data_IF_155093014409
#
_entry.id   IF_155093014409
#
_cell.length_a   1.000
_cell.length_b   1.000
_cell.length_c   1.000
_cell.angle_alpha   90.00
_cell.angle_beta   90.00
_cell.angle_gamma   90.00
#
_symmetry.space_group_name_H-M   'P 1'
#
loop_
_entity.id
_entity.type
_entity.pdbx_description
1 polymer ?
#
# COMPACT_ATOMS: atom_id res chain seq x y z
N UNK A 1 -0.44 -1.60 -22.86
CA UNK A 1 0.81 -2.06 -22.80
C UNK A 1 1.18 -2.45 -21.17
N UNK A 2 0.68 -3.77 -21.24
CA UNK A 2 1.37 -3.78 -19.77
C UNK A 2 2.72 -4.01 -19.56
N UNK A 3 2.85 -3.50 -18.50
CA UNK A 3 4.44 -3.53 -18.30
C UNK A 3 4.53 -4.11 -16.89
N UNK A 4 4.83 -5.67 -17.64
CA UNK A 4 5.49 -6.36 -16.84
C UNK A 4 6.77 -6.45 -16.30
N UNK A 5 6.81 -5.85 -14.89
CA UNK A 5 8.06 -5.75 -14.44
C UNK A 5 8.53 -6.72 -13.55
N UNK A 6 9.10 -7.92 -14.66
CA UNK A 6 9.87 -9.02 -13.74
C UNK A 6 10.94 -8.55 -12.58
N UNK A 7 10.32 -8.04 -11.93
CA UNK A 7 10.64 -8.25 -10.31
C UNK A 7 12.05 -9.77 -10.34
N UNK A 8 13.32 -9.44 -10.77
CA UNK A 8 13.84 -10.38 -9.99
C UNK A 8 14.25 -10.42 -8.60
N UNK A 9 13.14 -12.09 -8.24
CA UNK A 9 13.48 -11.88 -6.61
C UNK A 9 14.97 -12.33 -6.23
N UNK A 10 15.77 -11.05 -6.11
CA UNK A 10 17.01 -11.50 -6.20
C UNK A 10 16.92 -11.69 -4.48
N UNK A 11 17.79 -12.84 -3.88
CA UNK A 11 17.73 -13.17 -2.61
C UNK A 11 19.02 -12.68 -2.09
N UNK A 12 19.26 -11.61 -1.34
CA UNK A 12 20.64 -11.97 -0.62
C UNK A 12 21.05 -12.74 0.31
N UNK A 13 21.66 -13.55 0.39
CA UNK A 13 22.93 -14.28 1.52
C UNK A 13 23.52 -13.40 2.09
N UNK A 14 23.32 -13.55 3.35
CA UNK A 14 24.11 -12.96 4.10
C UNK A 14 25.45 -14.02 3.36
N UNK A 15 27.16 -13.41 4.27
CA UNK A 15 27.90 -14.50 3.78
C UNK A 15 28.20 -14.92 5.26
N UNK A 16 28.89 -16.26 5.26
CA UNK A 16 28.69 -16.98 6.45
C UNK A 16 30.43 -16.84 6.73
N UNK A 17 30.43 -16.46 8.34
CA UNK A 17 31.84 -16.51 8.52
C UNK A 17 32.50 -18.22 8.16
N UNK A 18 34.08 -17.85 7.53
CA UNK A 18 34.73 -19.06 7.12
C UNK A 18 35.26 -20.03 8.16
N UNK A 19 35.21 -21.17 7.96
CA UNK A 19 35.94 -22.31 8.85
C UNK A 19 37.29 -22.20 8.79
N UNK A 20 38.00 -21.36 9.71
CA UNK A 20 39.85 -21.13 9.67
C UNK A 20 40.23 -22.68 10.00
N UNK A 21 41.27 -22.67 9.38
CA UNK A 21 42.02 -23.98 9.64
C UNK A 21 42.41 -24.12 10.99
N UNK A 22 42.80 -24.77 11.82
CA UNK A 22 43.40 -25.15 13.08
C UNK A 22 45.30 -25.11 13.00
N UNK A 23 45.47 -24.08 13.43
CA UNK A 23 47.01 -23.32 13.72
C UNK A 23 48.13 -24.72 13.91
N UNK A 24 48.65 -25.24 12.93
CA UNK A 24 49.40 -26.87 13.32
C UNK A 24 50.63 -25.61 14.24
N UNK A 25 51.36 -26.96 14.95
CA UNK A 25 52.26 -26.49 16.11
C UNK A 25 53.83 -25.43 15.51
N UNK A 26 54.06 -26.38 14.08
CA UNK A 26 55.36 -25.82 13.11
C UNK A 26 54.52 -24.79 12.60
N UNK A 27 55.05 -23.58 11.81
CA UNK A 27 54.78 -22.86 10.95
C UNK A 27 54.79 -23.50 9.52
N UNK A 28 54.14 -23.71 8.42
CA UNK A 28 53.84 -24.23 7.70
C UNK A 28 53.59 -23.47 6.13
N UNK A 29 54.10 -23.27 5.19
CA UNK A 29 53.38 -22.35 4.21
C UNK A 29 51.86 -22.49 3.53
N UNK A 30 51.92 -23.71 3.59
CA UNK A 30 50.47 -24.45 3.15
C UNK A 30 49.13 -24.18 4.31
N UNK A 31 49.77 -23.83 5.25
CA UNK A 31 48.75 -23.19 6.33
C UNK A 31 48.43 -21.89 5.90
N UNK A 32 49.48 -20.98 5.79
CA UNK A 32 49.12 -19.73 5.69
C UNK A 32 48.54 -19.44 4.38
N UNK A 33 49.34 -20.10 3.28
CA UNK A 33 48.17 -19.99 1.96
C UNK A 33 46.06 -20.50 2.29
N UNK A 34 46.04 -21.51 3.24
CA UNK A 34 44.73 -22.03 3.05
C UNK A 34 43.72 -20.77 3.90
N UNK A 35 44.65 -19.88 5.22
CA UNK A 35 44.09 -18.94 6.07
C UNK A 35 43.94 -18.12 4.87
N UNK A 36 45.08 -17.07 4.25
CA UNK A 36 44.55 -16.80 3.01
C UNK A 36 43.98 -16.82 1.97
N UNK A 37 43.68 -17.55 1.67
CA UNK A 37 43.06 -18.41 0.66
C UNK A 37 40.96 -18.11 0.88
N UNK A 38 40.90 -18.87 2.40
CA UNK A 38 39.67 -18.94 3.33
C UNK A 38 39.25 -17.09 3.55
N UNK A 39 40.25 -16.32 4.05
CA UNK A 39 39.61 -14.77 4.35
C UNK A 39 39.32 -14.33 3.05
N UNK A 40 40.14 -14.80 1.73
CA UNK A 40 39.88 -13.87 0.79
C UNK A 40 38.88 -14.33 -0.58
N UNK A 41 38.20 -15.56 -0.08
CA UNK A 41 37.36 -16.04 -0.37
C UNK A 41 36.41 -14.95 0.81
N UNK A 42 36.14 -15.21 1.60
CA UNK A 42 34.97 -14.49 2.68
C UNK A 42 34.55 -12.74 1.81
N UNK A 43 36.00 -12.05 2.10
CA UNK A 43 35.94 -10.78 1.57
C UNK A 43 35.37 -10.36 0.34
N UNK A 44 35.51 -11.74 -0.39
CA UNK A 44 34.44 -11.71 -1.69
C UNK A 44 33.57 -11.65 -1.50
N UNK A 45 32.83 -12.46 -0.96
CA UNK A 45 31.30 -12.96 -0.22
C UNK A 45 31.09 -11.40 0.35
N UNK A 46 31.45 -10.79 0.98
CA UNK A 46 30.95 -9.24 1.68
C UNK A 46 30.90 -8.56 0.81
N UNK A 47 31.80 -8.35 -0.31
CA UNK A 47 31.74 -7.59 -1.37
C UNK A 47 30.92 -7.86 -2.29
N UNK A 48 30.24 -8.95 -2.69
CA UNK A 48 29.49 -9.52 -3.55
C UNK A 48 28.01 -8.95 -2.90
N UNK A 49 27.79 -8.84 -1.19
CA UNK A 49 26.96 -8.78 -1.05
C UNK A 49 26.67 -7.25 -0.36
N UNK A 50 27.82 -6.85 -0.14
CA UNK A 50 27.42 -5.30 0.09
C UNK A 50 27.58 -4.08 -1.24
N UNK A 51 28.24 -4.57 -2.46
CA UNK A 51 28.16 -4.17 -3.18
C UNK A 51 26.88 -3.55 -4.23
N UNK A 52 25.98 -4.80 -4.32
CA UNK A 52 24.13 -4.35 -4.57
C UNK A 52 23.70 -3.36 -4.09
N UNK A 53 24.20 -3.31 -2.19
CA UNK A 53 23.29 -2.56 -1.60
C UNK A 53 23.74 -1.61 -1.48
N UNK A 54 25.07 -1.09 -1.85
CA UNK A 54 25.72 0.51 -1.70
C UNK A 54 25.97 0.90 -3.25
N UNK A 55 25.33 0.40 -4.54
CA UNK A 55 25.16 0.68 -5.72
C UNK A 55 24.11 1.82 -5.77
N UNK A 56 24.08 2.68 -6.93
CA UNK A 56 22.85 3.51 -7.15
C UNK A 56 21.85 3.34 -7.29
N UNK A 57 21.46 1.52 -7.75
CA UNK A 57 19.98 0.74 -7.59
C UNK A 57 19.92 0.00 -6.32
N UNK A 58 20.94 -0.10 -5.15
CA UNK A 58 20.66 -0.61 -4.11
C UNK A 58 18.98 -0.63 -3.26
N UNK A 59 18.54 -0.04 -3.42
CA UNK A 59 17.34 -0.04 -3.06
C UNK A 59 16.40 -1.05 -3.82
N UNK A 60 16.35 -1.37 -5.04
CA UNK A 60 16.18 -2.43 -5.68
C UNK A 60 16.14 -3.81 -5.08
N UNK A 61 17.31 -4.02 -4.49
CA UNK A 61 17.43 -5.42 -3.69
C UNK A 61 16.90 -5.54 -2.17
N UNK A 62 16.21 -4.57 -1.75
CA UNK A 62 15.43 -4.45 -0.34
C UNK A 62 14.13 -4.39 -1.04
N UNK A 63 13.25 -5.41 -0.54
CA UNK A 63 11.97 -5.78 -0.49
C UNK A 63 11.59 -4.96 0.59
N UNK A 64 11.16 -3.74 -0.13
CA UNK A 64 10.37 -3.01 1.30
C UNK A 64 8.61 -4.04 1.21
N UNK A 65 8.03 -3.99 2.48
CA UNK A 65 6.46 -4.41 2.15
C UNK A 65 5.65 -3.40 1.81
N UNK A 66 4.70 -3.42 0.53
CA UNK A 66 3.72 -2.48 0.17
C UNK A 66 3.04 -3.40 -0.64
N UNK A 67 1.73 -1.88 -0.86
CA UNK A 67 0.63 -2.79 -1.66
C UNK A 67 0.20 -1.35 -2.22
N UNK A 68 -0.42 -1.57 -3.16
CA UNK A 68 -1.24 -0.16 -4.40
C UNK A 68 -2.35 -1.25 -4.46
N UNK A 69 -3.51 -0.68 -4.29
CA UNK A 69 -4.83 -1.29 -4.75
C UNK A 69 -5.69 0.29 -5.44
N UNK A 70 -6.65 -0.33 -6.18
CA UNK A 70 -7.85 0.52 -6.51
C UNK A 70 -9.01 -0.31 -6.57
N UNK A 71 -10.33 0.81 -6.63
CA UNK A 71 -11.65 0.20 -7.12
C UNK A 71 -12.11 0.95 -8.45
N UNK A 72 -12.47 -0.05 -9.45
CA UNK A 72 -12.84 -0.07 -10.73
C UNK A 72 -14.88 0.50 -10.49
N UNK A 73 -15.27 0.72 -9.31
CA UNK A 73 -16.71 0.86 -9.80
C UNK A 73 -16.79 2.39 -8.58
N UNK A 74 -18.35 2.95 -8.69
CA UNK A 74 -18.74 3.89 -7.46
C UNK A 74 -19.37 2.80 -6.17
N UNK A 75 -18.82 3.65 -5.03
CA UNK A 75 -19.36 3.08 -4.04
C UNK A 75 -20.34 3.51 -2.64
N UNK A 76 -21.57 3.46 -2.60
CA UNK A 76 -22.20 3.76 -1.79
C UNK A 76 -22.12 3.51 -0.72
N UNK A 77 -22.23 4.35 0.53
CA UNK A 77 -22.47 3.92 1.98
C UNK A 77 -23.76 3.20 1.96
N UNK A 78 -23.65 2.40 2.98
CA UNK A 78 -24.73 1.72 3.69
C UNK A 78 -25.73 2.20 4.29
N UNK A 79 -25.55 3.48 4.68
CA UNK A 79 -26.69 4.25 5.12
C UNK A 79 -26.26 5.44 5.96
N UNK A 80 -26.51 6.34 5.91
CA UNK A 80 -26.17 7.87 6.91
C UNK A 80 -25.88 7.55 7.79
N UNK A 81 -24.28 8.31 8.25
CA UNK A 81 -23.97 7.83 9.58
C UNK A 81 -23.57 6.76 9.85
N UNK A 82 -23.64 5.76 8.71
CA UNK A 82 -22.77 4.22 8.71
C UNK A 82 -21.53 3.86 8.44
N UNK A 83 -20.57 3.22 9.44
CA UNK A 83 -19.57 2.99 8.50
C UNK A 83 -19.60 1.86 7.54
N UNK A 84 -19.16 2.32 6.63
CA UNK A 84 -18.60 1.44 5.35
C UNK A 84 -17.40 0.75 5.27
N UNK A 85 -17.25 0.09 4.59
CA UNK A 85 -15.80 -0.35 4.26
C UNK A 85 -15.02 -0.18 2.76
N UNK A 86 -14.66 0.45 2.73
CA UNK A 86 -14.23 0.75 1.10
C UNK A 86 -13.27 0.06 0.45
N UNK A 87 -14.06 -0.41 -1.08
CA UNK A 87 -13.44 -1.80 -1.21
C UNK A 87 -12.56 -1.42 -2.01
N UNK A 88 -11.68 -2.38 -2.21
CA UNK A 88 -10.38 -2.76 -3.78
C UNK A 88 -11.11 -3.94 -4.01
N UNK A 89 -11.23 -3.65 -5.75
CA UNK A 89 -11.37 -4.51 -6.31
C UNK A 89 -10.09 -5.82 -7.54
N UNK A 90 -8.71 -4.17 -7.24
CA UNK A 90 -7.84 -4.42 -8.63
C UNK A 90 -6.34 -4.69 -7.57
N UNK A 91 -5.84 -5.21 -7.19
CA UNK A 91 -4.56 -5.30 -6.92
C UNK A 91 -3.59 -4.87 -7.77
N UNK A 92 -3.03 -3.57 -8.27
CA UNK A 92 -2.07 -3.09 -8.89
C UNK A 92 -0.85 -3.40 -8.83
N UNK A 93 0.23 -3.91 -7.62
CA UNK A 93 1.41 -3.78 -7.44
C UNK A 93 1.24 -4.45 -5.48
N UNK A 94 2.24 -5.31 -5.24
CA UNK A 94 1.78 -5.94 -3.81
C UNK A 94 3.27 -6.70 -3.54
N UNK A 95 4.07 -6.38 -2.05
CA UNK A 95 4.94 -7.60 -2.13
C UNK A 95 4.70 -7.24 -0.23
N UNK A 96 4.91 -8.29 0.81
CA UNK A 96 4.81 -8.35 1.73
C UNK A 96 3.00 -8.26 2.65
N UNK A 97 2.05 -8.19 1.62
CA UNK A 97 1.09 -8.06 1.96
C UNK A 97 0.13 -9.23 0.97
N UNK A 98 -0.99 -9.33 1.92
CA UNK A 98 -2.03 -9.77 0.97
C UNK A 98 -3.11 -9.11 0.93
N UNK A 99 -3.91 -8.72 -0.21
CA UNK A 99 -5.43 -8.63 -0.17
C UNK A 99 -6.62 -9.04 0.16
N UNK A 100 -7.57 -9.26 0.80
CA UNK A 100 -8.35 -10.61 1.45
C UNK A 100 -9.53 -9.84 0.55
N UNK A 101 -10.25 -10.86 0.49
CA UNK A 101 -11.51 -10.98 -0.03
C UNK A 101 -12.88 -9.92 0.67
N UNK A 102 -12.41 -9.83 2.01
CA UNK A 102 -12.77 -8.83 2.55
C UNK A 102 -12.49 -7.09 2.29
N UNK A 103 -11.69 -6.67 1.59
CA UNK A 103 -11.35 -5.64 0.81
C UNK A 103 -10.30 -4.87 2.64
N UNK A 104 -9.71 -6.04 3.26
CA UNK A 104 -8.33 -5.93 4.31
C UNK A 104 -7.01 -6.01 3.46
N UNK A 105 -6.59 -5.38 3.71
CA UNK A 105 -4.80 -5.94 3.33
C UNK A 105 -4.01 -6.43 4.61
N UNK A 106 -3.64 -7.61 4.64
CA UNK A 106 -3.11 -8.27 5.47
C UNK A 106 -1.55 -8.36 5.69
N UNK A 107 -0.59 -7.73 6.68
CA UNK A 107 0.84 -7.52 6.58
C UNK A 107 1.58 -8.72 6.83
N UNK A 108 2.58 -8.82 6.03
CA UNK A 108 3.04 -9.92 6.60
C UNK A 108 3.99 -10.31 7.36
N UNK A 109 4.96 -8.89 7.24
CA UNK A 109 6.20 -8.75 8.22
C UNK A 109 5.52 -7.42 9.45
N UNK A 110 6.04 -7.07 10.56
CA UNK A 110 6.00 -6.57 11.43
C UNK A 110 6.79 -5.26 11.30
N UNK A 111 6.11 -4.03 11.38
CA UNK A 111 6.78 -2.81 10.91
C UNK A 111 5.94 -1.42 11.19
N UNK A 112 6.52 -0.61 10.85
CA UNK A 112 6.39 1.15 10.68
C UNK A 112 5.79 1.32 9.63
N UNK A 113 4.56 1.00 9.12
CA UNK A 113 3.57 1.50 7.48
C UNK A 113 3.19 2.53 7.56
N UNK A 114 3.62 3.37 6.37
CA UNK A 114 3.00 4.45 5.73
C UNK A 114 2.19 4.37 4.69
N UNK A 115 0.31 4.59 5.33
CA UNK A 115 -0.87 4.41 4.32
C UNK A 115 -0.98 5.73 3.86
N UNK A 116 -1.50 5.60 2.76
CA UNK A 116 -1.95 7.06 1.76
C UNK A 116 -2.83 6.70 0.79
N UNK A 117 -4.40 7.24 0.89
CA UNK A 117 -5.37 7.07 0.21
C UNK A 117 -5.55 8.40 -0.45
N UNK A 118 -6.02 8.01 -1.80
CA UNK A 118 -6.79 9.13 -2.36
C UNK A 118 -8.35 8.38 -2.83
N UNK A 119 -9.52 9.28 -2.25
CA UNK A 119 -10.87 8.80 -2.51
C UNK A 119 -11.56 9.91 -3.40
N UNK A 120 -12.11 9.60 -4.48
CA UNK A 120 -12.86 10.92 -5.31
C UNK A 120 -14.37 10.82 -4.57
N UNK A 121 -14.79 12.14 -3.89
CA UNK A 121 -15.91 11.75 -3.61
C UNK A 121 -16.56 12.78 -4.15
N UNK A 122 -18.20 12.74 -4.62
CA UNK A 122 -19.29 13.00 -5.52
C UNK A 122 -20.29 13.17 -4.35
N UNK A 123 -21.22 14.49 -4.54
CA UNK A 123 -22.21 14.56 -3.81
C UNK A 123 -22.94 15.68 -4.88
N UNK A 124 -24.44 14.76 -4.73
CA UNK A 124 -25.89 14.67 -5.83
C UNK A 124 -26.89 15.68 -5.29
N UNK A 125 -26.87 15.64 -3.81
CA UNK A 125 -27.60 16.22 -2.91
C UNK A 125 -27.68 18.53 -3.26
N UNK A 126 -28.46 19.18 -3.15
CA UNK A 126 -28.71 20.19 -3.03
C UNK A 126 -27.77 20.92 -2.05
N UNK A 127 -27.96 19.97 -0.44
CA UNK A 127 -26.86 20.69 0.30
C UNK A 127 -25.56 20.09 0.46
N UNK A 128 -24.40 21.20 0.82
CA UNK A 128 -23.13 20.48 1.27
C UNK A 128 -23.15 19.36 2.24
N UNK A 129 -22.49 18.07 2.60
CA UNK A 129 -22.76 16.83 2.83
C UNK A 129 -20.98 16.60 3.34
N UNK A 130 -20.64 16.25 4.43
CA UNK A 130 -19.39 15.33 5.13
C UNK A 130 -19.25 13.77 5.02
N UNK A 131 -17.84 14.00 4.24
CA UNK A 131 -17.48 12.27 4.45
C UNK A 131 -16.48 12.02 5.07
N UNK A 132 -16.03 10.87 6.27
CA UNK A 132 -15.18 11.07 7.24
C UNK A 132 -14.66 9.56 6.63
N UNK A 133 -12.98 9.28 6.40
CA UNK A 133 -12.37 8.57 6.16
C UNK A 133 -11.56 7.78 7.68
N UNK A 134 -11.66 6.67 7.95
CA UNK A 134 -10.52 6.32 8.98
C UNK A 134 -10.19 4.88 8.74
N UNK A 135 -9.28 4.51 9.71
CA UNK A 135 -8.81 2.68 8.90
C UNK A 135 -9.05 2.19 10.97
N UNK A 136 -9.12 0.59 10.25
CA UNK A 136 -9.46 -0.17 11.33
C UNK A 136 -8.53 -1.25 11.20
N UNK A 137 -7.87 -1.56 11.93
CA UNK A 137 -6.75 -3.00 12.39
C UNK A 137 -7.70 -4.08 12.76
N UNK A 138 -7.56 -5.14 12.40
CA UNK A 138 -7.64 -6.78 12.79
C UNK A 138 -9.61 -6.85 13.64
N UNK A 139 -10.58 -5.80 12.81
CA UNK A 139 -11.87 -6.25 12.99
C UNK A 139 -12.23 -5.07 12.31
N UNK A 140 -13.90 -5.64 12.44
CA UNK A 140 -15.05 -4.38 11.59
C UNK A 140 -15.74 -3.37 12.12
N UNK A 141 -15.55 -3.87 13.64
CA UNK A 141 -16.28 -2.66 14.91
C UNK A 141 -15.72 -1.55 14.99
N UNK A 142 -15.86 -0.31 16.03
CA UNK A 142 -15.29 0.49 16.23
C UNK A 142 -14.28 0.89 17.42
N UNK A 143 -13.97 -0.52 17.83
CA UNK A 143 -13.35 -1.07 19.04
C UNK A 143 -11.52 -1.25 18.25
N UNK A 144 -11.83 -1.33 16.49
CA UNK A 144 -10.87 -1.73 16.09
C UNK A 144 -10.29 -0.19 15.14
N UNK A 145 -10.91 0.93 15.59
CA UNK A 145 -10.80 2.13 14.57
C UNK A 145 -9.09 2.61 15.47
N UNK A 146 -8.65 3.01 14.64
CA UNK A 146 -6.76 3.12 14.50
C UNK A 146 -6.96 5.00 15.45
N UNK A 147 -6.71 5.22 16.28
CA UNK A 147 -6.57 6.73 17.06
C UNK A 147 -6.29 7.46 15.95
N UNK A 148 -6.80 9.03 15.86
CA UNK A 148 -6.66 10.10 14.68
C UNK A 148 -6.13 9.48 13.54
N UNK A 149 -6.72 8.76 12.91
CA UNK A 149 -6.66 8.19 11.49
C UNK A 149 -7.77 8.90 10.60
N UNK A 150 -8.75 9.67 11.64
CA UNK A 150 -9.79 10.10 10.68
C UNK A 150 -9.75 11.59 10.00
N UNK A 151 -10.48 11.41 9.10
CA UNK A 151 -10.01 12.63 8.17
C UNK A 151 -11.58 13.53 8.00
N UNK A 152 -11.99 14.56 7.97
CA UNK A 152 -13.12 14.83 7.19
C UNK A 152 -13.06 15.52 5.94
N UNK A 153 -13.88 15.07 5.08
CA UNK A 153 -14.05 15.76 3.59
C UNK A 153 -15.77 16.22 3.22
N UNK A 154 -15.78 17.98 3.48
CA UNK A 154 -16.64 18.52 3.23
C UNK A 154 -17.07 18.42 1.52
N UNK A 155 -18.25 17.88 0.98
CA UNK A 155 -18.57 17.78 -0.28
C UNK A 155 -19.62 18.97 -0.74
N UNK A 156 -19.11 20.09 -1.42
CA UNK A 156 -20.34 21.20 -1.52
C UNK A 156 -21.52 20.73 -2.23
N UNK A 157 -22.61 21.27 -2.15
CA UNK A 157 -23.71 20.98 -3.24
C UNK A 157 -23.54 20.82 -4.45
N UNK A 158 -24.45 19.89 -5.12
CA UNK A 158 -24.47 19.59 -6.73
C UNK A 158 -24.36 21.34 -7.10
N UNK A 159 -23.42 21.16 -8.26
CA UNK A 159 -23.38 22.68 -9.24
C UNK A 159 -24.89 22.88 -9.92
N UNK A 160 -25.93 21.46 -10.20
CA UNK A 160 -27.28 22.07 -10.81
C UNK A 160 -27.95 20.27 -11.02
N UNK A 161 -28.87 20.03 -10.92
CA UNK A 161 -29.93 19.06 -11.22
C UNK A 161 -29.32 18.13 -12.24
N UNK A 162 -28.65 16.84 -11.41
CA UNK A 162 -28.14 16.11 -12.64
C UNK A 162 -26.75 16.05 -12.54
N UNK A 163 -26.01 17.22 -12.13
CA UNK A 163 -24.58 17.64 -12.57
C UNK A 163 -23.78 17.46 -10.73
N UNK A 164 -23.55 16.65 -10.41
CA UNK A 164 -22.60 16.13 -8.92
C UNK A 164 -21.14 17.48 -8.88
N UNK A 165 -21.15 17.37 -7.52
CA UNK A 165 -20.02 18.34 -7.37
C UNK A 165 -19.33 17.37 -6.98
N UNK A 166 -17.82 17.31 -7.03
CA UNK A 166 -16.53 15.71 -6.70
C UNK A 166 -15.55 16.98 -6.38
N UNK A 167 -14.89 16.18 -5.03
CA UNK A 167 -13.62 16.40 -4.47
C UNK A 167 -12.74 15.21 -4.03
N UNK A 168 -11.67 15.90 -4.35
CA UNK A 168 -10.67 14.68 -3.93
C UNK A 168 -10.36 14.28 -2.51
N UNK A 169 -10.55 13.56 -1.77
CA UNK A 169 -10.28 13.10 -0.69
C UNK A 169 -9.16 12.53 -0.41
N UNK A 170 -7.92 13.46 0.03
CA UNK A 170 -6.28 12.66 1.04
C UNK A 170 -5.62 12.64 1.86
N UNK A 171 -5.46 11.81 2.57
CA UNK A 171 -4.70 11.90 3.80
C UNK A 171 -3.27 10.85 3.82
N UNK A 172 -2.75 10.77 4.52
CA UNK A 172 -1.97 9.56 4.74
C UNK A 172 -1.83 9.52 6.67
N UNK A 173 -1.46 8.42 6.84
CA UNK A 173 -1.35 7.87 8.37
C UNK A 173 -0.29 7.14 8.30
N UNK A 174 0.51 7.30 9.70
CA UNK A 174 1.80 6.46 9.91
C UNK A 174 1.41 5.60 11.42
N UNK A 175 1.44 4.34 11.12
CA UNK A 175 1.26 3.44 12.08
C UNK A 175 2.19 2.15 12.59
N UNK A 176 2.20 1.56 13.73
CA UNK A 176 2.88 0.21 13.64
C UNK A 176 1.48 -1.07 13.17
N UNK A 177 2.47 -2.03 12.43
CA UNK A 177 1.63 -3.23 12.37
C UNK A 177 2.60 -4.36 12.71
N UNK A 178 1.90 -5.47 13.56
CA UNK A 178 2.38 -6.37 13.37
C UNK A 178 2.00 -7.42 12.14
N UNK A 179 3.04 -8.37 12.27
CA UNK A 179 2.69 -9.96 11.16
C UNK A 179 1.65 -10.26 11.40
N UNK A 180 0.97 -10.41 10.29
CA UNK A 180 -0.61 -10.81 10.93
C UNK A 180 -1.72 -9.76 10.63
N UNK A 181 -1.30 -9.10 11.41
CA UNK A 181 -2.46 -7.83 11.27
C UNK A 181 -3.23 -7.41 9.90
N UNK A 182 -4.52 -7.49 9.83
CA UNK A 182 -5.04 -6.78 9.05
C UNK A 182 -5.66 -5.28 8.94
N UNK A 183 -5.74 -4.36 8.09
CA UNK A 183 -6.11 -3.23 7.79
C UNK A 183 -6.89 -2.78 6.64
N UNK A 184 -8.11 -2.20 7.30
CA UNK A 184 -8.71 -1.46 6.38
C UNK A 184 -9.46 -0.49 6.07
N UNK A 185 -9.68 0.49 5.05
CA UNK A 185 -10.28 1.56 4.76
C UNK A 185 -11.76 1.60 5.37
N UNK A 186 -12.24 2.47 5.72
CA UNK A 186 -13.57 2.56 6.49
C UNK A 186 -14.12 4.04 5.85
N UNK A 187 -14.93 4.50 5.45
CA UNK A 187 -15.71 5.26 5.51
C UNK A 187 -17.12 5.78 6.09
N UNK A 188 -17.95 6.96 6.06
CA UNK A 188 -19.57 7.55 6.22
C UNK A 188 -19.14 8.57 5.68
N UNK A 189 -20.69 9.06 5.88
CA UNK A 189 -21.22 10.31 5.22
C UNK A 189 -22.21 10.82 6.10
N UNK A 190 -22.38 12.12 6.25
CA UNK A 190 -24.00 12.10 6.93
C UNK A 190 -25.28 12.21 6.16
N UNK A 191 -25.01 12.17 5.23
CA UNK A 191 -26.40 11.52 3.89
C UNK A 191 -25.31 10.67 2.65
N UNK A 192 -25.80 9.40 2.60
CA UNK A 192 -25.55 8.62 1.92
C UNK A 192 -26.85 8.61 0.49
N UNK A 193 -25.65 8.50 -0.81
CA UNK A 193 -26.47 8.65 -1.89
C UNK A 193 -27.20 6.65 -1.72
N UNK A 194 -27.95 7.13 -2.84
CA UNK A 194 -28.69 5.55 -3.06
C UNK A 194 -28.18 4.90 -4.25
N UNK A 195 -28.33 3.80 -4.67
CA UNK A 195 -27.69 3.57 -6.18
C UNK A 195 -28.68 4.08 -7.00
N UNK A 196 -27.66 4.94 -8.25
CA UNK A 196 -29.06 5.60 -9.38
C UNK A 196 -29.68 6.49 -8.65
N UNK A 197 -29.31 7.44 -7.05
CA UNK A 197 -30.09 7.95 -6.41
C UNK A 197 -29.74 9.21 -6.82
N UNK A 198 -30.69 10.33 -6.32
CA UNK A 198 -30.29 11.83 -6.42
C UNK A 198 -29.57 12.86 -5.25
N UNK A 199 -29.40 11.94 -4.09
CA UNK A 199 -29.10 12.91 -2.57
C UNK A 199 -28.00 11.81 -2.39
N UNK A 200 -27.20 13.17 -2.03
CA UNK A 200 -25.96 12.74 -0.75
C UNK A 200 -24.46 12.38 -1.24
N UNK A 201 -23.82 11.35 -0.55
CA UNK A 201 -22.30 11.34 -1.01
C UNK A 201 -21.94 10.33 -1.37
N UNK A 202 -21.09 10.26 -2.48
CA UNK A 202 -20.65 8.59 -2.46
C UNK A 202 -19.15 8.81 -3.38
N UNK A 203 -18.72 7.25 -3.40
CA UNK A 203 -16.89 7.25 -3.95
C UNK A 203 -17.08 7.16 -5.35
N UNK A 204 -16.93 8.15 -5.75
CA UNK A 204 -16.94 8.47 -7.77
C UNK A 204 -15.88 7.43 -8.00
N UNK A 205 -15.90 6.81 -9.39
CA UNK A 205 -15.07 6.13 -10.11
C UNK A 205 -15.43 6.68 -11.31
N UNK A 206 -14.26 7.07 -11.64
CA UNK A 206 -14.00 8.16 -13.42
C UNK A 206 -13.77 6.83 -14.32
N UNK A 207 -14.72 6.45 -15.43
CA UNK A 207 -14.64 5.84 -16.05
C UNK A 207 -14.40 6.31 -17.15
N UNK A 208 -12.93 5.46 -18.15
CA UNK A 208 -12.43 5.74 -19.56
C UNK A 208 -13.67 6.74 -20.20
N UNK A 209 -13.14 7.76 -20.78
CA UNK A 209 -13.60 9.08 -21.85
C UNK A 209 -13.09 8.58 -23.14
N UNK A 210 -14.25 8.74 -23.84
CA UNK A 210 -13.76 9.15 -25.30
C UNK A 210 -13.98 10.65 -25.61
N UNK A 211 -13.46 10.51 -26.83
CA UNK A 211 -13.54 12.24 -27.41
C UNK A 211 -15.19 12.76 -27.09
N UNK A 212 -15.31 14.08 -26.83
CA UNK A 212 -14.10 14.60 -27.18
C UNK A 212 -13.64 15.62 -26.05
N UNK A 213 -13.60 15.06 -25.46
CA UNK A 213 -13.08 15.98 -23.50
C UNK A 213 -11.57 15.43 -23.53
N UNK A 214 -11.02 16.43 -23.33
CA UNK A 214 -9.37 15.87 -23.00
C UNK A 214 -8.90 14.93 -21.61
N UNK A 215 -9.55 13.93 -21.39
CA UNK A 215 -9.76 12.93 -20.52
C UNK A 215 -8.64 12.04 -20.67
N UNK A 216 -8.06 11.31 -19.69
CA UNK A 216 -7.36 9.98 -19.77
C UNK A 216 -8.10 8.97 -20.55
N UNK A 217 -7.68 8.22 -21.35
CA UNK A 217 -8.39 6.80 -21.79
C UNK A 217 -8.85 6.00 -21.36
N UNK A 218 -7.67 6.52 -19.73
CA UNK A 218 -7.69 5.06 -18.74
C UNK A 218 -8.28 5.71 -17.61
N UNK A 219 -8.93 4.60 -16.70
CA UNK A 219 -9.38 5.30 -15.70
C UNK A 219 -8.61 5.57 -14.63
N UNK A 220 -9.24 6.40 -13.52
CA UNK A 220 -8.15 7.16 -12.87
C UNK A 220 -8.91 6.67 -11.31
#
# INVERSE_FOLDING_TARGET
MALNPQFKTFTLRPPKAPNLPIAPVDYTQQYQDQVLNALRLYFNQIDNFSLPLTQQNGGSYLQFPFISASDTAIQYATAANTPTIVKWNVLELGSGFTLNANYTATAQFAGIYKITYSLQFANNDNQAHDSIVWLRVNGLTSANDVPDSSTIFTVAARKSAGVPTYVCGYSEVVFSLNAGDSVGLWWGTDQAATSGGATGNYIYYQAAQTAPMAYPTTPS
#
